data_IF_464727413015
#
_entry.id   IF_464727413015
#
_cell.length_a   1.000
_cell.length_b   1.000
_cell.length_c   1.000
_cell.angle_alpha   90.00
_cell.angle_beta   90.00
_cell.angle_gamma   90.00
#
_symmetry.space_group_name_H-M   'P 1'
#
loop_
_entity.id
_entity.type
_entity.pdbx_description
1 polymer ?
#
# COMPACT_ATOMS: atom_id res chain seq x y z
N UNK A 1 -2.59 -8.46 1.63
CA UNK A 1 -3.25 -9.72 0.90
C UNK A 1 -4.41 -9.01 0.67
N UNK A 2 -5.58 -9.01 1.28
CA UNK A 2 -6.92 -9.17 1.06
C UNK A 2 -7.30 -7.62 0.13
N UNK A 3 -6.00 -6.38 0.90
CA UNK A 3 -6.03 -5.01 -0.02
C UNK A 3 -6.05 -5.17 -1.72
N UNK A 4 -4.50 -6.40 -1.70
CA UNK A 4 -4.31 -6.48 -3.25
C UNK A 4 -4.92 -7.52 -3.87
N UNK A 5 -6.05 -8.24 -3.45
CA UNK A 5 -7.32 -9.12 -3.88
C UNK A 5 -8.00 -7.93 -4.39
N UNK A 6 -8.40 -7.11 -3.83
CA UNK A 6 -9.51 -6.18 -3.95
C UNK A 6 -9.45 -5.32 -5.23
N UNK A 7 -8.05 -4.64 -5.07
CA UNK A 7 -7.61 -4.14 -6.51
C UNK A 7 -7.33 -4.21 -7.29
N UNK A 8 -7.30 -6.00 -7.50
CA UNK A 8 -6.90 -6.44 -8.98
C UNK A 8 -8.71 -6.70 -9.04
N UNK A 9 -9.35 -7.51 -8.51
CA UNK A 9 -10.85 -7.23 -8.86
C UNK A 9 -11.18 -5.67 -9.09
N UNK A 10 -11.40 -5.16 -8.40
CA UNK A 10 -11.59 -3.59 -8.79
C UNK A 10 -11.06 -3.18 -10.15
N UNK A 11 -10.27 -3.44 -10.23
CA UNK A 11 -9.03 -3.11 -12.05
C UNK A 11 -9.86 -3.51 -13.10
N UNK A 12 -9.90 -5.36 -12.72
CA UNK A 12 -10.43 -5.71 -13.75
C UNK A 12 -12.29 -5.38 -13.88
N UNK A 13 -12.92 -5.41 -13.06
CA UNK A 13 -14.23 -5.09 -13.02
C UNK A 13 -14.18 -3.30 -14.18
N UNK A 14 -13.21 -2.68 -13.75
CA UNK A 14 -13.27 -1.55 -14.14
C UNK A 14 -12.76 -1.29 -15.65
N UNK A 15 -11.78 -2.44 -16.00
CA UNK A 15 -11.41 -2.44 -17.21
C UNK A 15 -12.66 -3.28 -18.60
N UNK A 16 -13.27 -4.37 -17.65
CA UNK A 16 -14.42 -5.15 -18.32
C UNK A 16 -15.17 -4.20 -18.85
N UNK A 17 -16.03 -3.23 -17.31
CA UNK A 17 -16.82 -2.27 -17.78
C UNK A 17 -16.55 -1.28 -18.87
N UNK A 18 -15.12 -0.88 -19.23
CA UNK A 18 -14.61 0.00 -20.01
C UNK A 18 -14.94 -0.68 -21.27
N UNK A 19 -14.81 -1.62 -22.04
CA UNK A 19 -14.44 -3.10 -22.58
C UNK A 19 -15.96 -3.24 -23.46
N UNK A 20 -17.00 -2.18 -22.15
CA UNK A 20 -18.40 -2.86 -23.17
C UNK A 20 -19.12 -4.38 -22.89
N UNK A 21 -18.18 -4.88 -22.09
CA UNK A 21 -18.43 -6.35 -22.00
C UNK A 21 -19.68 -6.45 -21.40
N UNK A 22 -19.99 -5.34 -20.25
CA UNK A 22 -21.46 -5.36 -19.48
C UNK A 22 -22.30 -4.40 -19.40
N UNK A 23 -23.56 -4.79 -19.60
CA UNK A 23 -24.59 -3.53 -19.92
C UNK A 23 -25.54 -3.18 -18.71
N UNK A 24 -25.69 -3.99 -17.40
CA UNK A 24 -25.95 -4.30 -16.35
C UNK A 24 -25.49 -3.50 -15.40
N UNK A 25 -26.18 -3.01 -14.21
CA UNK A 25 -25.70 -1.87 -12.93
C UNK A 25 -24.83 -2.77 -12.16
N UNK A 26 -24.70 -4.07 -12.19
CA UNK A 26 -24.02 -4.99 -11.09
C UNK A 26 -22.69 -4.98 -11.41
N UNK A 27 -21.86 -4.70 -12.27
CA UNK A 27 -20.39 -4.60 -12.34
C UNK A 27 -19.94 -3.07 -11.62
N UNK A 28 -20.78 -2.54 -11.80
CA UNK A 28 -20.80 -1.04 -11.19
C UNK A 28 -20.56 -1.08 -9.79
N UNK A 29 -21.77 -1.98 -9.23
CA UNK A 29 -21.91 -2.00 -7.59
C UNK A 29 -20.76 -3.27 -7.04
N UNK A 30 -20.55 -4.35 -7.91
CA UNK A 30 -19.27 -4.84 -7.88
C UNK A 30 -17.69 -4.05 -7.88
N UNK A 31 -17.29 -2.95 -8.67
CA UNK A 31 -15.98 -2.39 -8.85
C UNK A 31 -16.53 -1.41 -7.56
N UNK A 32 -17.06 -0.80 -7.13
CA UNK A 32 -17.78 0.45 -6.08
C UNK A 32 -17.00 -1.28 -4.57
N UNK A 33 -18.17 -1.95 -4.54
CA UNK A 33 -17.59 -2.84 -3.20
C UNK A 33 -16.55 -2.98 -3.53
N UNK A 34 -15.68 -3.46 -4.44
CA UNK A 34 -14.01 -3.71 -4.55
C UNK A 34 -13.28 -3.23 -3.84
N UNK A 35 -13.39 -1.77 -4.72
CA UNK A 35 -12.53 -0.78 -4.80
C UNK A 35 -13.10 -0.16 -3.13
N UNK A 36 -13.74 -0.18 -2.88
CA UNK A 36 -13.98 0.42 -0.94
C UNK A 36 -13.58 -0.45 -0.22
N UNK A 37 -13.41 -1.94 -0.90
CA UNK A 37 -13.06 -3.00 0.19
C UNK A 37 -11.35 -2.95 0.50
N UNK A 38 -10.62 -2.44 -0.50
CA UNK A 38 -9.60 -2.24 -0.54
C UNK A 38 -8.94 -0.85 0.32
N UNK A 39 -9.91 0.09 0.27
CA UNK A 39 -9.54 1.27 0.81
C UNK A 39 -10.02 0.62 2.70
N UNK A 40 -10.87 -0.28 2.85
CA UNK A 40 -11.14 -0.61 4.34
C UNK A 40 -10.04 -1.19 5.07
N UNK A 41 -9.32 -1.90 3.89
CA UNK A 41 -8.57 -3.02 4.15
C UNK A 41 -6.93 -1.85 4.57
N UNK A 42 -6.66 -1.05 3.82
CA UNK A 42 -5.63 -0.43 3.30
C UNK A 42 -5.93 1.17 3.41
N UNK A 43 -6.08 2.07 4.03
CA UNK A 43 -6.42 3.18 4.28
C UNK A 43 -5.53 4.88 2.93
N UNK A 44 -4.89 4.48 2.58
CA UNK A 44 -4.56 5.09 1.42
C UNK A 44 -4.83 4.51 0.16
N UNK A 45 -5.54 3.91 -0.06
CA UNK A 45 -5.97 2.96 -0.95
C UNK A 45 -7.58 3.70 -1.51
N UNK A 46 -7.81 4.80 -0.45
CA UNK A 46 -8.82 5.73 -0.81
C UNK A 46 -8.90 6.47 -1.43
N UNK A 47 -7.28 6.16 -2.49
CA UNK A 47 -7.29 7.10 -3.45
C UNK A 47 -7.65 6.56 -4.35
N UNK A 48 -7.62 5.11 -4.67
CA UNK A 48 -8.09 4.25 -5.78
C UNK A 48 -9.05 4.01 -5.57
N UNK A 49 -10.20 3.92 -4.40
CA UNK A 49 -12.09 4.09 -4.34
C UNK A 49 -12.13 5.27 -5.43
N UNK A 50 -11.67 6.42 -4.72
CA UNK A 50 -11.86 7.62 -5.54
C UNK A 50 -11.45 7.93 -7.19
N UNK A 51 -10.30 7.60 -7.45
CA UNK A 51 -10.24 7.22 -9.10
C UNK A 51 -10.90 6.25 -9.92
N UNK A 52 -11.25 4.88 -9.12
CA UNK A 52 -12.19 4.02 -9.67
C UNK A 52 -13.93 4.54 -10.00
N UNK A 53 -13.98 5.62 -8.89
CA UNK A 53 -15.54 5.96 -9.05
C UNK A 53 -15.81 7.73 -9.69
N UNK A 54 -14.31 8.08 -10.38
CA UNK A 54 -14.15 9.13 -11.07
C UNK A 54 -14.22 8.44 -12.88
N UNK A 55 -13.24 7.48 -12.48
CA UNK A 55 -13.56 6.90 -14.12
C UNK A 55 -14.46 6.04 -14.44
N UNK A 56 -15.20 5.88 -13.92
CA UNK A 56 -16.95 4.86 -14.07
C UNK A 56 -17.98 6.24 -14.20
N UNK A 57 -17.54 7.59 -13.71
CA UNK A 57 -18.56 8.37 -13.29
C UNK A 57 -18.33 9.09 -15.12
N UNK A 58 -17.40 9.37 -15.62
CA UNK A 58 -17.04 9.86 -16.76
C UNK A 58 -17.45 8.59 -17.83
N UNK A 59 -17.97 7.46 -17.49
CA UNK A 59 -18.47 6.18 -18.63
C UNK A 59 -19.82 6.40 -18.37
N UNK A 60 -20.22 6.39 -17.60
CA UNK A 60 -21.93 6.38 -16.77
C UNK A 60 -21.91 6.62 -15.41
N UNK A 61 -22.19 7.68 -15.56
CA UNK A 61 -22.75 8.74 -14.18
C UNK A 61 -23.63 8.01 -13.26
N UNK A 62 -24.81 7.81 -14.02
CA UNK A 62 -26.12 7.46 -13.84
C UNK A 62 -25.63 6.07 -12.60
N UNK A 63 -25.32 5.16 -13.38
CA UNK A 63 -24.48 3.40 -12.55
C UNK A 63 -23.54 3.85 -11.97
N UNK A 64 -22.69 5.10 -12.07
CA UNK A 64 -22.13 5.30 -10.78
C UNK A 64 -22.70 5.90 -9.60
N UNK A 65 -23.68 6.31 -9.80
CA UNK A 65 -24.28 7.18 -8.85
C UNK A 65 -25.42 5.91 -8.02
N UNK A 66 -25.93 4.89 -8.80
CA UNK A 66 -26.78 4.43 -8.51
C UNK A 66 -26.62 2.84 -8.41
N UNK A 67 -25.56 2.98 -8.18
CA UNK A 67 -24.81 1.23 -7.90
C UNK A 67 -23.48 1.23 -7.30
N UNK A 68 -22.16 1.90 -8.24
CA UNK A 68 -21.03 2.00 -7.28
C UNK A 68 -21.27 2.82 -5.85
N UNK A 69 -21.27 3.86 -5.99
CA UNK A 69 -21.31 4.69 -4.69
C UNK A 69 -22.19 3.89 -3.77
N UNK A 70 -23.45 3.64 -3.45
CA UNK A 70 -24.40 2.41 -2.91
C UNK A 70 -23.39 1.31 -1.85
N UNK A 71 -22.15 0.93 -3.04
CA UNK A 71 -21.74 -0.36 -2.60
C UNK A 71 -20.39 0.20 -1.67
N UNK A 72 -19.96 1.05 -2.21
CA UNK A 72 -18.72 1.98 -1.65
C UNK A 72 -19.30 1.94 -0.18
N UNK A 73 -20.60 3.34 -0.28
CA UNK A 73 -20.90 3.46 1.79
C UNK A 73 -21.52 2.38 2.18
N UNK A 74 -22.27 0.97 1.52
CA UNK A 74 -21.73 -0.08 2.47
C UNK A 74 -20.87 -0.48 2.97
N UNK A 75 -20.01 -0.46 2.50
CA UNK A 75 -18.55 -1.12 2.81
C UNK A 75 -17.99 0.13 3.80
N UNK A 76 -17.92 1.31 3.70
CA UNK A 76 -17.72 2.71 4.47
C UNK A 76 -18.63 2.65 5.81
N UNK A 77 -20.06 2.20 5.90
CA UNK A 77 -20.80 1.90 7.09
C UNK A 77 -20.46 0.79 7.84
N UNK A 78 -19.59 -0.10 7.43
CA UNK A 78 -19.49 -1.50 8.35
C UNK A 78 -18.33 -1.47 8.53
N UNK A 79 -17.21 -0.75 7.65
CA UNK A 79 -15.73 -0.32 8.45
C UNK A 79 -15.94 0.44 9.61
N UNK A 80 -16.72 1.58 9.53
CA UNK A 80 -17.00 2.51 11.02
C UNK A 80 -18.09 1.95 12.51
N UNK A 81 -18.90 1.19 11.29
CA UNK A 81 -19.46 0.46 12.43
C UNK A 81 -18.76 -0.61 13.11
N UNK A 82 -18.06 -1.31 12.59
CA UNK A 82 -16.93 -2.69 13.40
C UNK A 82 -15.94 -1.55 14.07
N UNK A 83 -15.28 -0.53 14.04
CA UNK A 83 -14.89 -0.07 14.45
C UNK A 83 -15.78 0.84 16.05
N UNK A 84 -16.69 1.31 15.95
CA UNK A 84 -17.31 1.82 16.58
C UNK A 84 -18.43 0.58 17.82
N UNK A 85 -18.29 -0.84 17.14
CA UNK A 85 -18.46 -1.85 17.89
C UNK A 85 -17.89 -2.21 18.90
N UNK A 86 -16.53 -2.07 18.16
CA UNK A 86 -15.14 -3.14 19.08
C UNK A 86 -14.59 -1.67 19.92
N UNK A 87 -14.88 -0.11 19.81
CA UNK A 87 -14.14 0.38 20.34
C UNK A 87 -14.88 1.58 20.79
N UNK A 88 -15.83 1.32 20.82
CA UNK A 88 -16.79 2.83 21.32
C UNK A 88 -16.89 4.35 20.26
N UNK A 89 -15.72 3.98 19.19
CA UNK A 89 -15.43 5.40 18.43
C UNK A 89 -15.27 4.64 16.96
N UNK A 90 -15.63 5.28 15.82
CA UNK A 90 -15.76 5.28 14.74
C UNK A 90 -14.36 5.42 13.63
N UNK A 91 -13.40 5.97 14.73
CA UNK A 91 -11.46 6.44 14.44
C UNK A 91 -11.21 5.31 14.78
N UNK A 92 -10.51 4.64 13.39
CA UNK A 92 -9.55 3.37 14.07
C UNK A 92 -8.18 3.90 14.89
N UNK A 93 -8.07 2.14 15.89
CA UNK A 93 -7.47 2.68 16.86
C UNK A 93 -5.97 3.06 16.47
N UNK A 94 -5.52 3.36 15.07
CA UNK A 94 -4.17 3.44 14.79
C UNK A 94 -4.04 5.16 15.03
N UNK A 95 -5.01 5.77 15.00
CA UNK A 95 -5.56 7.04 14.57
C UNK A 95 -5.59 7.62 16.47
N UNK A 96 -5.58 6.91 17.37
CA UNK A 96 -5.45 7.20 18.51
C UNK A 96 -3.53 7.55 18.71
N UNK A 97 -2.72 7.13 18.23
CA UNK A 97 -1.51 7.07 18.55
C UNK A 97 -0.41 8.91 18.30
N UNK A 98 -0.74 9.03 19.32
CA UNK A 98 -0.36 10.52 19.43
C UNK A 98 1.15 10.70 18.82
N UNK A 99 1.86 10.85 17.65
CA UNK A 99 3.42 11.20 17.17
C UNK A 99 3.42 12.44 18.04
N UNK A 100 5.25 12.26 18.71
CA UNK A 100 5.54 13.82 19.11
C UNK A 100 4.55 14.37 20.12
N UNK A 101 3.67 14.27 20.82
CA UNK A 101 3.38 14.41 22.65
C UNK A 101 4.22 13.84 23.34
N UNK A 102 4.83 14.89 24.59
CA UNK A 102 6.17 14.32 25.60
C UNK A 102 5.30 12.82 26.41
N UNK A 103 6.08 12.17 25.46
CA UNK A 103 6.00 10.31 26.26
C UNK A 103 6.44 10.76 27.30
N UNK A 104 5.15 9.79 28.57
CA UNK A 104 5.23 9.51 29.95
C UNK A 104 6.29 8.88 30.11
N UNK A 105 6.88 8.73 31.27
CA UNK A 105 8.05 8.34 31.62
C UNK A 105 8.27 7.11 30.71
N UNK A 106 9.65 7.24 30.37
CA UNK A 106 10.06 5.72 29.75
C UNK A 106 9.66 4.81 30.42
N UNK A 107 10.05 4.98 31.73
CA UNK A 107 9.60 3.55 33.06
C UNK A 107 8.42 4.14 33.90
N UNK A 108 7.67 3.34 33.54
CA UNK A 108 6.71 3.81 34.44
C UNK A 108 6.47 3.15 35.70
N UNK A 109 6.33 3.34 36.58
CA UNK A 109 5.99 2.97 38.12
C UNK A 109 4.84 2.64 38.79
N UNK A 110 3.81 3.15 38.64
CA UNK A 110 2.69 2.89 38.93
C UNK A 110 1.48 2.85 37.13
N UNK A 111 0.42 1.88 37.96
CA UNK A 111 -0.49 2.12 36.19
C UNK A 111 -0.97 3.03 35.75
N UNK A 112 -1.12 3.31 34.46
CA UNK A 112 -1.39 4.73 34.34
C UNK A 112 -1.94 4.59 32.77
N UNK A 113 -2.82 5.12 32.45
CA UNK A 113 -3.85 4.78 30.75
C UNK A 113 -3.89 6.37 30.55
N UNK A 114 -3.63 6.37 29.42
CA UNK A 114 -3.65 8.11 28.18
C UNK A 114 -4.57 7.62 27.49
N UNK A 115 -5.99 8.81 27.77
CA UNK A 115 -6.95 9.01 26.66
C UNK A 115 -7.17 9.11 25.48
N UNK A 116 -5.60 10.53 25.63
CA UNK A 116 -5.35 11.00 24.11
C UNK A 116 -4.26 10.50 23.39
N UNK A 117 -3.84 9.28 23.71
CA UNK A 117 -2.87 8.43 23.56
C UNK A 117 -2.81 7.05 23.83
N UNK A 118 -3.79 5.93 22.91
CA UNK A 118 -4.04 4.64 23.41
C UNK A 118 -3.20 3.85 23.15
N UNK A 119 -1.86 4.30 22.60
CA UNK A 119 -0.26 3.51 23.18
C UNK A 119 0.64 3.90 23.62
N UNK A 120 0.23 4.67 24.93
CA UNK A 120 0.65 5.02 25.88
C UNK A 120 -0.37 5.00 27.58
N UNK A 121 0.38 3.61 27.84
CA UNK A 121 -0.36 2.74 29.06
C UNK A 121 0.63 2.06 29.71
N UNK A 122 0.58 1.74 30.88
CA UNK A 122 1.23 0.95 32.11
C UNK A 122 0.14 0.14 32.79
N UNK A 123 -0.26 -1.20 32.84
CA UNK A 123 -0.97 -1.98 33.87
C UNK A 123 -0.39 -3.17 34.36
N UNK A 124 -0.85 -3.56 35.18
CA UNK A 124 -0.79 -4.61 36.16
C UNK A 124 -0.82 -5.79 35.89
N UNK A 125 0.03 -6.83 35.45
CA UNK A 125 -0.70 -8.37 34.92
C UNK A 125 -1.35 -9.37 36.78
N UNK A 126 -2.07 -10.05 35.70
CA UNK A 126 -2.45 -10.50 37.27
C UNK A 126 -0.71 -11.37 38.15
N UNK A 127 -0.21 -11.46 37.60
CA UNK A 127 1.44 -11.94 38.38
C UNK A 127 2.07 -10.53 39.73
N UNK A 128 1.47 -9.70 39.56
CA UNK A 128 2.04 -8.34 39.85
C UNK A 128 2.84 -7.66 38.88
N UNK A 129 3.27 -8.16 37.74
CA UNK A 129 4.46 -7.70 36.88
C UNK A 129 3.85 -6.40 36.22
N UNK A 130 4.51 -5.32 36.45
CA UNK A 130 3.89 -4.19 35.61
C UNK A 130 4.38 -3.89 34.19
N UNK A 131 3.35 -4.17 33.11
CA UNK A 131 3.60 -4.23 31.83
C UNK A 131 3.30 -2.71 31.06
N UNK A 132 4.57 -2.33 30.75
CA UNK A 132 5.10 -0.35 30.16
C UNK A 132 4.17 -0.77 28.43
N UNK A 133 3.94 0.05 27.80
CA UNK A 133 3.85 0.52 26.64
C UNK A 133 5.09 0.38 25.92
N UNK A 134 5.15 -0.44 25.09
CA UNK A 134 6.26 -1.00 23.98
C UNK A 134 6.86 0.93 23.28
N UNK A 135 5.66 1.65 23.21
CA UNK A 135 5.59 3.42 22.22
C UNK A 135 6.54 4.38 23.35
N UNK A 136 5.83 4.00 24.47
CA UNK A 136 7.03 4.87 25.44
C UNK A 136 8.14 5.08 25.08
N UNK A 137 9.31 3.68 24.63
CA UNK A 137 10.20 3.96 24.28
C UNK A 137 10.80 2.76 23.16
N UNK A 138 10.31 3.12 21.83
CA UNK A 138 10.38 2.42 20.46
C UNK A 138 11.49 1.57 20.31
N UNK A 139 11.98 0.94 19.87
CA UNK A 139 13.03 -0.15 19.07
C UNK A 139 13.55 -0.08 17.69
N UNK A 140 14.70 -0.08 17.27
CA UNK A 140 14.94 -0.62 15.93
C UNK A 140 14.68 0.05 14.78
N UNK A 141 13.61 -0.55 14.31
CA UNK A 141 12.58 0.21 13.03
C UNK A 141 11.53 1.32 13.23
N UNK A 142 10.79 0.75 14.70
CA UNK A 142 10.18 1.64 15.18
C UNK A 142 10.60 2.82 15.66
N UNK A 143 11.65 3.21 15.61
CA UNK A 143 12.01 4.47 16.11
C UNK A 143 11.71 5.63 14.58
N UNK A 144 11.91 4.73 13.49
CA UNK A 144 11.82 5.32 12.29
C UNK A 144 12.83 5.59 11.78
N UNK A 145 13.50 5.81 10.43
CA UNK A 145 14.14 6.84 10.16
C UNK A 145 14.52 8.28 10.30
N UNK A 146 15.41 8.77 10.54
CA UNK A 146 15.65 9.95 10.52
C UNK A 146 16.10 11.22 9.91
N UNK A 147 16.39 10.26 8.72
CA UNK A 147 16.65 11.50 7.68
C UNK A 147 15.33 10.83 6.61
N UNK A 148 15.15 12.03 5.87
CA UNK A 148 13.44 11.85 5.14
C UNK A 148 14.18 11.48 3.60
N UNK A 149 15.37 11.90 3.24
CA UNK A 149 16.46 11.64 1.93
C UNK A 149 16.55 9.90 2.15
N UNK A 150 17.22 9.53 2.93
CA UNK A 150 17.61 8.22 3.20
C UNK A 150 16.32 7.35 3.27
N UNK A 151 15.51 7.72 4.45
CA UNK A 151 14.38 6.84 3.81
C UNK A 151 13.58 7.44 2.75
N UNK A 152 13.50 7.78 1.78
CA UNK A 152 13.07 8.06 0.39
C UNK A 152 14.01 6.79 -0.45
N UNK A 153 14.95 6.84 -0.48
CA UNK A 153 15.93 6.90 -1.30
C UNK A 153 16.06 4.98 -0.65
N UNK A 154 15.44 4.56 0.15
CA UNK A 154 15.97 2.59 0.96
C UNK A 154 13.97 2.56 0.84
N UNK A 155 13.17 3.27 0.15
CA UNK A 155 11.63 2.76 -0.35
C UNK A 155 11.75 2.58 -1.75
N UNK A 156 12.61 3.80 -2.38
CA UNK A 156 12.55 3.49 -3.82
C UNK A 156 13.13 2.46 -4.59
N UNK A 157 14.38 2.78 -3.71
CA UNK A 157 15.76 2.29 -4.74
C UNK A 157 16.68 1.51 -3.82
N UNK A 158 16.72 1.51 -2.58
CA UNK A 158 17.94 1.03 -1.68
C UNK A 158 17.19 -0.21 -0.61
N UNK A 159 17.17 -0.71 0.49
CA UNK A 159 17.22 -1.93 0.66
C UNK A 159 15.55 -2.16 1.04
N UNK A 160 14.88 -1.38 1.22
CA UNK A 160 13.45 -1.67 1.17
C UNK A 160 12.42 -1.36 -0.38
N UNK A 161 13.42 -1.35 -1.25
CA UNK A 161 13.09 -0.22 -2.57
C UNK A 161 12.20 -1.07 -3.45
N UNK A 162 11.25 -0.46 -3.86
CA UNK A 162 10.25 -0.83 -5.20
C UNK A 162 11.27 -1.04 -5.99
N UNK A 163 12.44 -0.99 -6.50
CA UNK A 163 12.98 -1.00 -7.93
C UNK A 163 14.25 -1.78 -7.79
N UNK A 164 14.20 -1.86 -6.17
CA UNK A 164 16.05 -2.77 -6.23
C UNK A 164 15.32 -4.00 -5.59
N UNK A 165 14.36 -4.07 -4.89
CA UNK A 165 13.79 -5.74 -4.62
C UNK A 165 12.71 -6.13 -5.67
N UNK A 166 12.21 -5.54 -6.55
CA UNK A 166 10.90 -5.82 -7.71
C UNK A 166 11.62 -5.12 -8.49
N UNK A 167 12.85 -5.56 -9.64
CA UNK A 167 13.06 -4.99 -10.66
C UNK A 167 11.93 -4.93 -12.00
N UNK A 168 11.41 -5.86 -11.93
CA UNK A 168 10.20 -5.89 -12.52
C UNK A 168 9.40 -4.47 -13.04
N UNK A 169 9.22 -3.86 -11.99
CA UNK A 169 8.18 -2.28 -11.85
C UNK A 169 9.06 -1.36 -12.52
N UNK A 170 10.60 -1.56 -13.24
CA UNK A 170 10.99 -0.73 -14.18
C UNK A 170 9.83 -0.43 -15.63
N UNK A 171 9.24 -1.33 -15.51
CA UNK A 171 8.51 -1.86 -16.74
C UNK A 171 7.32 -0.87 -17.12
N UNK A 172 6.88 -0.37 -15.37
CA UNK A 172 5.50 -0.17 -15.15
C UNK A 172 5.34 1.56 -15.86
N UNK A 173 6.73 2.25 -15.68
CA UNK A 173 6.55 3.78 -16.25
C UNK A 173 6.29 3.96 -17.72
N UNK A 174 7.18 2.96 -18.49
CA UNK A 174 6.93 3.20 -20.05
C UNK A 174 5.53 2.49 -20.26
N UNK A 175 5.22 1.62 -19.65
CA UNK A 175 3.65 0.86 -20.25
C UNK A 175 2.28 1.93 -19.38
N UNK A 176 2.66 2.66 -18.18
CA UNK A 176 1.48 3.46 -18.45
C UNK A 176 1.72 4.53 -19.46
N UNK A 177 3.16 4.81 -20.05
CA UNK A 177 3.16 6.12 -21.04
C UNK A 177 3.03 5.30 -22.76
N UNK A 178 2.94 4.59 -22.58
CA UNK A 178 1.93 3.77 -23.85
C UNK A 178 0.92 3.37 -23.77
N UNK A 179 0.17 3.05 -22.25
CA UNK A 179 -1.40 3.10 -22.47
C UNK A 179 -2.29 4.57 -22.67
N UNK A 180 -1.30 5.66 -22.17
CA UNK A 180 -1.69 6.78 -21.72
C UNK A 180 -1.27 7.79 -23.50
N UNK A 181 -0.55 6.98 -24.16
CA UNK A 181 -0.68 7.31 -26.00
C UNK A 181 -1.59 7.03 -26.85
N UNK A 182 -2.31 6.13 -26.27
CA UNK A 182 -3.28 5.08 -26.70
C UNK A 182 -4.73 5.84 -27.10
N UNK A 183 -4.59 7.47 -26.60
CA UNK A 183 -6.02 7.84 -26.36
C UNK A 183 -6.61 8.13 -27.79
N UNK A 184 -6.46 7.79 -29.27
CA UNK A 184 -6.35 8.25 -29.95
C UNK A 184 -7.75 6.53 -30.84
N UNK A 185 -7.44 6.03 -29.95
CA UNK A 185 -8.73 4.46 -30.60
C UNK A 185 -9.73 4.74 -29.16
N UNK A 186 -10.23 5.85 -28.12
CA UNK A 186 -11.04 5.48 -27.65
C UNK A 186 -12.00 4.64 -26.52
N UNK A 187 -10.54 3.59 -26.45
CA UNK A 187 -10.32 2.80 -25.26
C UNK A 187 -9.87 3.81 -24.29
N UNK A 188 -10.90 3.07 -23.11
CA UNK A 188 -10.49 3.62 -21.74
C UNK A 188 -8.92 3.49 -21.10
N UNK A 189 -8.29 3.08 -21.39
CA UNK A 189 -6.91 2.57 -21.52
C UNK A 189 -6.59 4.11 -20.64
N UNK A 190 -6.41 4.74 -21.09
CA UNK A 190 -5.47 6.57 -20.91
C UNK A 190 -6.40 6.53 -19.29
N UNK A 191 -7.72 6.77 -19.59
CA UNK A 191 -7.92 6.77 -17.90
C UNK A 191 -7.44 5.92 -16.82
N UNK A 192 -7.31 4.96 -16.91
CA UNK A 192 -6.63 3.95 -16.36
C UNK A 192 -5.74 3.50 -15.90
N UNK A 193 -4.61 4.34 -16.87
CA UNK A 193 -3.43 4.45 -16.94
C UNK A 193 -3.25 5.82 -15.73
N UNK A 194 -3.89 7.47 -16.40
CA UNK A 194 -3.59 7.86 -15.16
C UNK A 194 -4.28 7.45 -13.61
N UNK A 195 -5.16 7.01 -14.38
CA UNK A 195 -5.73 6.84 -12.26
C UNK A 195 -4.56 5.89 -11.76
N UNK A 196 -3.71 4.60 -12.51
CA UNK A 196 -2.67 4.04 -11.82
C UNK A 196 -1.43 4.76 -11.47
N UNK A 197 -1.17 5.53 -12.62
CA UNK A 197 -0.27 6.95 -12.16
C UNK A 197 -0.22 7.84 -11.13
N UNK A 198 -1.27 8.56 -11.09
CA UNK A 198 -1.82 9.07 -9.78
C UNK A 198 -1.82 8.74 -8.81
N UNK A 199 -2.31 7.73 -8.86
CA UNK A 199 -2.69 6.98 -7.38
C UNK A 199 -1.07 6.33 -6.77
N UNK A 200 -0.47 6.15 -7.69
CA UNK A 200 0.92 5.82 -7.47
C UNK A 200 1.92 6.51 -7.53
N UNK A 201 1.55 8.00 -7.44
CA UNK A 201 2.45 9.25 -7.16
C UNK A 201 1.70 9.71 -5.74
N UNK A 202 0.37 9.83 -5.42
CA UNK A 202 -0.28 10.39 -4.08
C UNK A 202 0.10 9.40 -2.86
N UNK A 203 0.30 7.88 -3.13
CA UNK A 203 0.47 7.31 -2.36
C UNK A 203 2.09 6.66 -1.79
N UNK A 204 3.01 6.88 -2.74
CA UNK A 204 4.23 7.09 -2.53
C UNK A 204 4.70 8.01 -1.90
N UNK A 205 3.94 9.57 -2.20
CA UNK A 205 4.20 10.63 -1.84
C UNK A 205 3.71 11.04 -0.17
N UNK A 206 2.76 10.57 -0.42
CA UNK A 206 1.87 10.33 1.02
C UNK A 206 2.90 9.58 2.16
N UNK A 207 3.89 8.32 1.68
CA UNK A 207 4.07 7.72 2.66
C UNK A 207 5.44 8.01 3.20
N UNK A 208 6.18 8.61 2.22
CA UNK A 208 7.32 9.87 1.70
C UNK A 208 7.60 10.84 2.66
N UNK A 209 6.58 11.67 3.23
CA UNK A 209 5.84 12.76 4.00
C UNK A 209 6.02 12.31 5.25
N UNK A 210 5.36 11.00 5.28
CA UNK A 210 5.42 10.98 7.25
C UNK A 210 6.39 11.62 8.13
N UNK A 211 5.19 11.53 9.13
CA UNK A 211 7.07 12.20 10.61
C UNK A 211 7.54 10.52 10.72
N UNK A 212 8.62 11.40 11.39
CA UNK A 212 9.87 10.33 11.94
C UNK A 212 9.16 9.08 12.33
N UNK A 213 8.18 9.05 13.34
CA UNK A 213 7.47 7.73 14.26
C UNK A 213 7.08 6.58 13.20
N UNK A 214 6.89 7.25 11.56
CA UNK A 214 6.17 6.72 10.51
C UNK A 214 7.14 6.20 9.53
N UNK A 215 8.13 6.36 9.51
CA UNK A 215 9.36 6.01 8.58
C UNK A 215 10.08 4.81 9.04
N UNK A 216 9.53 3.97 8.88
CA UNK A 216 9.32 2.60 9.17
C UNK A 216 9.62 1.22 8.12
N UNK A 217 9.00 2.05 6.52
CA UNK A 217 9.25 0.69 5.85
C UNK A 217 8.06 -0.04 5.73
N UNK A 218 7.02 -0.02 6.64
CA UNK A 218 6.15 -0.90 7.05
C UNK A 218 6.68 -1.82 8.44
N UNK A 219 7.44 -1.57 9.21
CA UNK A 219 7.87 -2.34 10.19
C UNK A 219 9.02 -3.71 9.71
N UNK A 220 9.41 -4.67 10.12
CA UNK A 220 9.78 -5.69 9.57
C UNK A 220 9.22 -6.44 9.21
N UNK A 221 9.96 -6.12 7.80
CA UNK A 221 9.20 -6.86 6.29
C UNK A 221 10.18 -6.80 5.47
N UNK A 222 9.96 -7.98 4.35
CA UNK A 222 11.40 -7.71 3.25
C UNK A 222 10.18 -7.06 1.81
N UNK A 223 10.14 -5.55 2.32
CA UNK A 223 10.48 -4.36 1.32
C UNK A 223 9.56 -3.55 1.63
N UNK A 224 9.16 -2.68 0.71
CA UNK A 224 8.04 -1.41 0.88
C UNK A 224 6.73 -1.78 1.19
N UNK A 225 6.71 -2.20 2.82
CA UNK A 225 5.04 -3.03 2.53
C UNK A 225 3.73 -2.29 2.10
N UNK A 226 4.20 -1.05 2.52
CA UNK A 226 3.12 0.11 2.41
C UNK A 226 2.62 0.31 1.09
N UNK A 227 3.24 -0.51 -0.28
CA UNK A 227 2.64 0.02 -1.31
C UNK A 227 2.24 -1.52 -2.19
N UNK A 228 2.49 -2.81 -1.31
CA UNK A 228 2.13 -3.76 -1.99
C UNK A 228 1.01 -4.44 -2.61
N UNK A 229 -0.44 -3.68 -1.82
CA UNK A 229 -1.51 -3.75 -2.28
C UNK A 229 -2.00 -3.00 -3.88
N UNK A 230 -0.44 -1.88 -4.41
CA UNK A 230 -0.81 -1.87 -5.66
C UNK A 230 0.12 -2.71 -6.62
N UNK A 231 0.62 -3.60 -6.47
CA UNK A 231 1.11 -5.05 -6.91
C UNK A 231 0.08 -5.22 -8.57
N UNK A 232 -1.02 -5.41 -8.20
CA UNK A 232 -1.98 -5.55 -9.37
C UNK A 232 -2.10 -5.02 -10.29
N UNK A 233 -2.49 -3.30 -9.58
CA UNK A 233 -2.13 -2.12 -11.22
C UNK A 233 -1.00 -2.28 -11.80
N UNK A 234 0.27 -2.24 -10.99
CA UNK A 234 1.66 -1.63 -11.65
C UNK A 234 1.72 -3.64 -12.30
N UNK A 235 1.22 -4.15 -12.41
CA UNK A 235 1.35 -6.13 -13.27
C UNK A 235 0.39 -5.74 -14.33
N UNK A 236 -0.52 -5.00 -14.34
CA UNK A 236 -1.21 -4.17 -15.77
C UNK A 236 -0.41 -3.19 -16.44
N UNK A 237 -0.01 -2.45 -15.59
CA UNK A 237 0.30 -1.02 -16.28
C UNK A 237 1.52 -1.40 -16.84
N UNK A 238 2.17 -2.76 -16.21
CA UNK A 238 3.73 -2.99 -17.32
C UNK A 238 3.34 -4.02 -18.27
N UNK A 239 2.64 -4.44 -18.74
CA UNK A 239 1.63 -5.57 -19.44
C UNK A 239 2.54 -5.09 -21.15
N UNK A 240 2.27 -3.57 -21.20
CA UNK A 240 2.50 -3.25 -22.57
C UNK A 240 4.04 -2.97 -23.02
N UNK A 241 4.63 -2.76 -21.94
CA UNK A 241 6.41 -2.62 -22.14
C UNK A 241 6.75 -4.19 -21.93
N UNK A 242 6.04 -4.89 -21.66
CA UNK A 242 6.84 -6.43 -21.41
C UNK A 242 6.10 -7.28 -23.13
N UNK A 243 5.57 -6.84 -23.41
CA UNK A 243 4.87 -7.06 -25.33
C UNK A 243 5.73 -6.61 -26.17
N UNK A 244 6.08 -5.27 -25.53
CA UNK A 244 7.44 -4.77 -27.02
C UNK A 244 8.24 -5.59 -26.62
N UNK A 245 9.08 -5.69 -25.08
CA UNK A 245 10.43 -6.62 -25.43
C UNK A 245 10.13 -7.79 -25.77
N UNK A 246 9.34 -8.26 -25.53
CA UNK A 246 8.89 -9.96 -26.07
C UNK A 246 9.02 -10.14 -27.47
N UNK A 247 8.85 -8.88 -28.46
CA UNK A 247 9.21 -9.10 -30.09
C UNK A 247 10.60 -9.12 -30.22
N UNK A 248 11.82 -9.16 -29.57
CA UNK A 248 13.06 -9.63 -29.51
C UNK A 248 13.39 -10.49 -28.87
N UNK A 249 14.48 -10.85 -29.06
CA UNK A 249 15.72 -12.02 -28.34
C UNK A 249 15.72 -11.20 -26.83
N UNK A 250 16.81 -10.05 -27.27
CA UNK A 250 17.04 -9.38 -25.92
C UNK A 250 16.41 -8.71 -25.47
N UNK A 251 15.18 -8.06 -25.46
CA UNK A 251 13.95 -7.97 -24.93
C UNK A 251 13.40 -9.00 -24.20
N UNK A 252 13.34 -10.37 -24.43
CA UNK A 252 13.24 -11.43 -23.77
C UNK A 252 13.81 -11.31 -22.65
N UNK A 253 15.34 -11.72 -22.72
CA UNK A 253 15.76 -12.02 -21.95
C UNK A 253 15.98 -10.54 -20.93
N UNK A 254 16.03 -9.60 -21.20
CA UNK A 254 16.20 -8.64 -20.25
C UNK A 254 14.85 -8.85 -19.64
N UNK A 255 13.34 -8.85 -19.90
CA UNK A 255 12.36 -8.92 -18.66
C UNK A 255 12.39 -10.27 -18.28
N UNK A 256 12.90 -10.93 -18.67
CA UNK A 256 12.84 -12.79 -17.73
C UNK A 256 13.84 -12.18 -16.82
N UNK A 257 15.34 -11.52 -17.26
CA UNK A 257 16.09 -11.21 -15.87
C UNK A 257 15.83 -10.63 -14.73
N UNK A 258 14.42 -9.30 -15.02
CA UNK A 258 14.05 -8.14 -14.22
C UNK A 258 13.03 -8.99 -13.48
N UNK A 259 12.35 -10.30 -14.13
CA UNK A 259 11.35 -10.78 -13.56
C UNK A 259 12.31 -11.84 -12.47
N UNK A 260 13.24 -12.53 -13.36
CA UNK A 260 13.98 -13.83 -12.35
C UNK A 260 14.12 -12.99 -10.92
N UNK A 261 14.94 -11.73 -11.08
CA UNK A 261 15.67 -10.76 -10.02
C UNK A 261 14.33 -10.68 -8.89
N UNK A 262 13.25 -10.02 -9.40
CA UNK A 262 12.23 -9.61 -9.12
C UNK A 262 11.46 -11.14 -7.84
N UNK A 263 11.61 -12.75 -8.63
CA UNK A 263 11.00 -13.59 -7.95
C UNK A 263 11.80 -14.06 -7.15
N UNK A 264 13.13 -14.38 -7.17
CA UNK A 264 14.26 -14.36 -6.14
C UNK A 264 14.12 -13.71 -4.89
N UNK A 265 13.88 -11.88 -5.08
CA UNK A 265 14.02 -11.16 -4.26
C UNK A 265 12.77 -11.51 -3.02
N UNK A 266 11.59 -11.77 -3.89
CA UNK A 266 10.18 -12.35 -2.95
C UNK A 266 10.38 -13.26 -2.67
N UNK A 267 10.82 -14.87 -3.12
CA UNK A 267 11.25 -15.78 -2.73
C UNK A 267 12.36 -15.87 -0.98
N UNK A 268 13.26 -14.80 -1.11
CA UNK A 268 13.99 -14.66 -0.14
C UNK A 268 13.35 -15.00 1.14
N UNK A 269 12.66 -13.73 1.81
CA UNK A 269 11.37 -14.23 3.24
C UNK A 269 10.42 -15.49 3.10
N UNK A 270 10.69 -16.43 2.42
CA UNK A 270 9.50 -17.19 1.68
C UNK A 270 9.25 -17.64 3.50
N UNK A 271 10.21 -18.41 4.03
CA UNK A 271 9.73 -18.87 5.50
C UNK A 271 9.29 -17.77 6.63
N UNK A 272 9.68 -16.55 6.40
CA UNK A 272 9.31 -15.40 7.67
C UNK A 272 9.01 -14.34 6.76
N UNK A 273 7.95 -14.06 6.22
CA UNK A 273 7.92 -12.43 5.81
C UNK A 273 8.21 -11.59 6.94
N UNK A 274 8.54 -11.41 7.64
CA UNK A 274 8.42 -10.92 9.06
C UNK A 274 10.15 -10.49 9.03
N UNK A 275 10.50 -10.51 8.21
CA UNK A 275 12.05 -10.52 8.04
C UNK A 275 12.66 -8.85 7.56
N UNK A 276 14.18 -8.74 7.63
CA UNK A 276 14.49 -7.79 6.40
C UNK A 276 15.03 -8.17 5.42
N UNK A 277 14.90 -7.48 4.34
CA UNK A 277 15.48 -7.57 3.00
C UNK A 277 16.68 -8.26 2.76
N UNK A 278 16.98 -8.94 2.14
CA UNK A 278 18.37 -9.59 1.81
C UNK A 278 19.55 -8.55 1.60
N UNK A 279 18.66 -7.26 1.01
CA UNK A 279 19.48 -5.87 0.31
C UNK A 279 20.27 -6.07 1.81
N UNK A 280 19.18 -5.15 2.49
CA UNK A 280 19.77 -4.70 4.13
C UNK A 280 20.68 -5.64 4.78
N UNK A 281 20.55 -6.86 4.69
CA UNK A 281 21.54 -8.08 5.46
C UNK A 281 22.65 -7.75 5.17
N UNK A 282 22.86 -7.67 3.56
CA UNK A 282 24.13 -7.74 2.73
C UNK A 282 24.92 -6.47 3.55
N UNK A 283 23.98 -5.25 3.01
CA UNK A 283 24.59 -4.13 3.71
C UNK A 283 25.04 -3.90 5.15
N UNK A 284 24.62 -4.46 5.80
CA UNK A 284 24.87 -4.87 7.45
C UNK A 284 26.03 -5.61 7.27
N UNK A 285 26.08 -6.99 6.62
CA UNK A 285 27.55 -7.61 6.84
C UNK A 285 28.99 -6.83 6.38
N UNK A 286 28.56 -6.09 5.50
CA UNK A 286 29.39 -5.09 4.43
C UNK A 286 29.97 -4.09 5.38
N UNK A 287 29.19 -3.61 6.80
CA UNK A 287 29.31 -2.37 7.51
C UNK A 287 28.79 -1.24 7.17
N UNK A 288 27.81 -1.33 5.94
CA UNK A 288 27.56 0.00 5.23
C UNK A 288 26.24 0.56 5.97
N UNK A 289 26.00 -0.09 7.21
CA UNK A 289 24.92 0.12 7.80
C UNK A 289 24.91 -0.05 9.27
N UNK A 290 24.94 0.55 10.63
CA UNK A 290 24.94 0.50 12.26
C UNK A 290 24.38 -0.53 12.00
N UNK A 291 24.61 -1.50 12.82
CA UNK A 291 24.23 -2.55 13.76
C UNK A 291 23.18 -1.98 14.46
N UNK A 292 21.83 -2.67 14.66
CA UNK A 292 20.83 -2.03 15.38
C UNK A 292 20.83 -1.71 16.75
#
# INVERSE_FOLDING_TARGET
LPAAAAAAASLWLLLAIRSGTYRSAWPFFAAGLAAALTAAFELPALAWLVAVLVVLAKYDLRRTITAAVPAALLVAAAALAANHLAHGTIVPPYAHRADGMRPAAATAVEESWNPDNWYDYAIRLPNGRLLQSYWRAPQGIDKGEPSRVAYAWHAIAGHHGILSLTPAWLLVVPGLALLAARRRHGDGEADVALAIAAVSAVVIVFYLLRPQADRNYGGMTSGFRWVFWMAPLWVAAAVPTADILGRSRLGRILACLLLAMSVLSVAYPTWNPWTRPWIEQALRHAGCLAAP
#
